data_IF_609200334084
#
_entry.id   IF_609200334084
#
_cell.length_a   1.000
_cell.length_b   1.000
_cell.length_c   1.000
_cell.angle_alpha   90.00
_cell.angle_beta   90.00
_cell.angle_gamma   90.00
#
_symmetry.space_group_name_H-M   'P 1'
#
loop_
_entity.id
_entity.type
_entity.pdbx_description
1 polymer ?
#
# COMPACT_ATOMS: atom_id res chain seq x y z
N UNK A 1 4.33 -3.83 -5.65
CA UNK A 1 2.96 -4.24 -4.52
C UNK A 1 2.85 -3.71 -3.17
N UNK A 2 1.66 -2.50 -3.55
CA UNK A 2 1.37 -2.05 -2.22
C UNK A 2 0.57 -2.79 -1.38
N UNK A 3 0.72 -2.75 -0.19
CA UNK A 3 0.12 -3.90 0.25
C UNK A 3 -1.75 -3.18 0.54
N UNK A 4 -2.01 -4.22 0.03
CA UNK A 4 -3.67 -4.35 0.24
C UNK A 4 -4.01 -5.09 1.79
N UNK A 5 -4.18 -4.27 2.50
CA UNK A 5 -3.98 -4.46 3.99
C UNK A 5 -5.26 -5.22 3.99
N UNK A 6 -6.70 -5.39 3.40
CA UNK A 6 -7.46 -5.71 3.08
C UNK A 6 -7.91 -6.71 1.76
N UNK A 7 -7.23 -6.18 0.80
CA UNK A 7 -7.86 -7.43 -0.62
C UNK A 7 -7.69 -8.56 -0.58
N UNK A 8 -7.23 -8.82 0.40
CA UNK A 8 -6.67 -10.66 0.51
C UNK A 8 -7.85 -11.33 2.01
N UNK A 9 -8.21 -10.37 2.56
CA UNK A 9 -9.09 -10.70 3.82
C UNK A 9 -10.30 -11.73 3.26
N UNK A 10 -11.33 -11.17 2.64
CA UNK A 10 -12.60 -11.29 2.16
C UNK A 10 -12.71 -12.84 0.95
N UNK A 11 -11.24 -13.29 0.16
CA UNK A 11 -11.26 -13.84 -0.07
C UNK A 11 -10.79 -15.37 0.50
N UNK A 12 -9.96 -14.82 1.35
CA UNK A 12 -9.19 -16.13 2.36
C UNK A 12 -10.12 -17.19 3.59
N UNK A 13 -10.98 -15.75 4.09
CA UNK A 13 -12.38 -16.13 5.04
C UNK A 13 -13.13 -16.92 5.32
N UNK A 14 -13.34 -17.19 3.60
CA UNK A 14 -14.58 -18.15 3.03
C UNK A 14 -15.78 -17.38 3.75
N UNK A 15 -15.87 -16.23 4.32
CA UNK A 15 -17.31 -15.58 4.44
C UNK A 15 -18.77 -15.87 3.57
N UNK A 16 -19.72 -16.42 4.63
CA UNK A 16 -20.89 -16.27 4.01
C UNK A 16 -21.42 -15.10 3.49
N UNK A 17 -22.81 -15.13 2.82
CA UNK A 17 -23.15 -14.14 2.55
C UNK A 17 -24.19 -13.16 3.66
N UNK A 18 -24.08 -13.63 4.47
CA UNK A 18 -24.97 -12.93 5.88
C UNK A 18 -23.57 -12.02 6.37
N UNK A 19 -22.20 -12.90 6.56
CA UNK A 19 -21.00 -12.08 6.99
C UNK A 19 -20.98 -10.97 6.08
N UNK A 20 -20.60 -11.07 4.46
CA UNK A 20 -20.62 -10.56 3.62
C UNK A 20 -21.07 -8.89 3.79
N UNK A 21 -22.39 -9.24 3.89
CA UNK A 21 -23.37 -8.30 4.24
C UNK A 21 -23.38 -7.54 5.38
N UNK A 22 -22.66 -7.95 6.42
CA UNK A 22 -22.60 -7.16 7.61
C UNK A 22 -21.35 -6.56 7.26
N UNK A 23 -20.01 -6.73 6.89
CA UNK A 23 -18.50 -6.86 6.82
C UNK A 23 -18.69 -5.73 5.60
N UNK A 24 -19.29 -5.50 4.58
CA UNK A 24 -18.60 -4.77 3.60
C UNK A 24 -18.98 -2.97 3.52
N UNK A 25 -19.75 -2.92 4.47
CA UNK A 25 -20.04 -1.26 4.89
C UNK A 25 -19.10 -1.06 5.65
N UNK A 26 -18.60 -1.64 6.59
CA UNK A 26 -17.23 -1.72 7.36
C UNK A 26 -16.10 -1.41 6.45
N UNK A 27 -15.50 -2.24 5.56
CA UNK A 27 -14.96 -2.45 4.86
C UNK A 27 -14.50 -1.22 3.93
N UNK A 28 -15.86 -0.96 3.37
CA UNK A 28 -16.12 0.51 2.74
C UNK A 28 -15.71 1.67 3.22
N UNK A 29 -15.87 1.92 4.64
CA UNK A 29 -15.66 3.00 5.96
C UNK A 29 -14.12 2.52 5.86
N UNK A 30 -13.46 1.63 5.97
CA UNK A 30 -12.08 1.43 6.00
C UNK A 30 -11.12 1.88 5.22
N UNK A 31 -11.52 1.44 3.85
CA UNK A 31 -10.98 1.80 2.69
C UNK A 31 -10.66 3.78 2.46
N UNK A 32 -12.11 3.91 2.81
CA UNK A 32 -12.17 5.43 2.36
C UNK A 32 -11.27 6.08 3.44
N UNK A 33 -10.91 5.67 4.35
CA UNK A 33 -10.34 6.51 5.92
C UNK A 33 -8.49 5.55 5.72
N UNK A 34 -8.52 4.65 5.22
CA UNK A 34 -7.00 4.60 5.22
C UNK A 34 -6.67 5.60 3.70
N UNK A 35 -7.74 5.83 2.67
CA UNK A 35 -7.10 6.64 1.71
C UNK A 35 -7.02 8.15 2.03
N UNK A 36 -7.77 8.19 2.92
CA UNK A 36 -7.93 9.72 3.27
C UNK A 36 -6.48 9.73 4.33
N UNK A 37 -5.82 8.92 5.06
CA UNK A 37 -4.53 8.82 5.69
C UNK A 37 -3.36 9.38 4.69
N UNK A 38 -3.48 8.05 3.97
CA UNK A 38 -2.57 8.47 2.77
C UNK A 38 -2.62 9.45 2.33
N UNK A 39 -3.10 9.85 1.68
CA UNK A 39 -3.53 11.18 1.19
C UNK A 39 -3.12 12.27 1.96
N UNK A 40 -3.17 12.15 3.20
CA UNK A 40 -2.63 13.44 4.04
C UNK A 40 -1.38 13.13 4.52
N UNK A 41 -0.92 12.18 4.58
CA UNK A 41 0.44 11.43 4.65
C UNK A 41 1.24 12.31 3.35
N UNK A 42 1.03 11.72 2.71
CA UNK A 42 1.26 12.24 1.42
C UNK A 42 1.64 13.70 1.36
N UNK A 43 0.55 14.08 1.31
CA UNK A 43 0.44 15.81 0.93
C UNK A 43 1.66 16.60 2.16
N UNK A 44 1.37 16.30 3.46
CA UNK A 44 2.21 16.65 4.22
C UNK A 44 3.78 16.57 4.72
N UNK A 45 4.35 15.17 3.58
CA UNK A 45 5.82 14.70 3.01
C UNK A 45 6.03 15.68 2.04
N UNK A 46 5.29 15.98 0.92
CA UNK A 46 5.66 16.70 -0.22
C UNK A 46 5.41 18.20 0.55
N UNK A 47 4.77 18.82 1.64
CA UNK A 47 5.02 19.89 1.80
C UNK A 47 5.69 20.20 2.60
N UNK A 48 6.58 19.11 3.49
CA UNK A 48 7.69 19.18 4.13
C UNK A 48 9.20 19.38 3.17
N UNK A 49 8.99 19.43 2.20
CA UNK A 49 9.99 19.28 0.83
C UNK A 49 10.09 21.12 0.74
N UNK A 50 11.90 21.31 0.87
CA UNK A 50 11.17 22.11 -0.32
C UNK A 50 11.27 22.49 -1.89
N UNK A 51 11.24 23.39 -2.66
CA UNK A 51 10.39 23.41 -3.97
C UNK A 51 11.07 22.87 -4.68
N UNK A 52 12.49 22.89 -4.78
CA UNK A 52 13.83 22.63 -5.91
C UNK A 52 13.36 20.78 -5.80
N UNK A 53 13.28 20.57 -4.45
CA UNK A 53 13.22 18.87 -3.84
C UNK A 53 11.68 18.70 -4.38
N UNK A 54 10.70 18.66 -4.05
CA UNK A 54 9.42 18.33 -4.78
C UNK A 54 9.58 18.76 -6.16
N UNK A 55 10.11 19.48 -6.80
CA UNK A 55 10.36 19.21 -8.14
C UNK A 55 11.14 17.89 -8.76
N UNK A 56 12.42 17.56 -8.15
CA UNK A 56 12.98 16.75 -8.42
C UNK A 56 12.17 15.33 -8.15
N UNK A 57 11.78 15.13 -6.79
CA UNK A 57 11.61 13.93 -6.18
C UNK A 57 10.37 13.67 -7.37
N UNK A 58 9.34 14.49 -7.91
CA UNK A 58 8.41 14.63 -8.89
C UNK A 58 8.76 13.95 -10.20
N UNK A 59 9.82 14.52 -10.69
CA UNK A 59 10.67 14.18 -11.84
C UNK A 59 10.52 12.65 -11.86
N UNK A 60 11.18 11.98 -10.42
CA UNK A 60 12.07 10.77 -10.25
C UNK A 60 10.86 9.67 -10.39
N UNK A 61 9.58 10.28 -9.93
CA UNK A 61 8.42 9.21 -9.69
C UNK A 61 7.94 9.13 -11.11
N UNK A 62 7.52 9.99 -12.18
CA UNK A 62 7.39 10.21 -12.91
C UNK A 62 8.02 9.57 -14.08
N UNK A 63 9.51 9.55 -14.37
CA UNK A 63 10.60 8.45 -14.70
C UNK A 63 9.99 6.96 -14.53
N UNK A 64 10.29 6.86 -13.23
CA UNK A 64 10.00 5.40 -12.63
C UNK A 64 8.80 4.97 -12.65
N UNK A 65 7.82 5.66 -13.44
CA UNK A 65 6.30 5.65 -13.54
C UNK A 65 6.31 5.00 -15.10
N UNK A 66 6.81 6.10 -15.83
CA UNK A 66 7.32 6.14 -17.26
C UNK A 66 7.97 4.38 -17.43
N UNK A 67 8.57 4.29 -16.80
CA UNK A 67 9.78 2.83 -16.69
C UNK A 67 9.30 1.92 -16.48
N UNK A 68 8.16 1.56 -15.35
CA UNK A 68 6.98 0.90 -15.14
C UNK A 68 6.32 0.54 -16.02
N UNK A 69 5.74 1.22 -16.47
CA UNK A 69 4.62 1.03 -18.00
C UNK A 69 5.19 0.15 -19.08
N UNK A 70 6.22 0.68 -18.99
CA UNK A 70 7.13 0.12 -20.26
C UNK A 70 7.54 -1.61 -20.03
N UNK A 71 8.06 -1.51 -18.58
CA UNK A 71 8.21 -2.92 -18.28
C UNK A 71 6.83 -4.13 -18.10
N UNK A 72 6.24 -3.31 -18.05
CA UNK A 72 4.23 -4.05 -17.94
C UNK A 72 3.76 -3.90 -19.56
N UNK A 73 4.19 -5.04 -19.85
CA UNK A 73 3.28 -5.36 -21.61
C UNK A 73 2.13 -5.36 -21.13
N UNK A 74 1.41 -4.58 -22.09
CA UNK A 74 -0.33 -4.81 -22.41
C UNK A 74 -0.03 -6.01 -22.27
N UNK A 75 -1.01 -6.22 -21.38
CA UNK A 75 -1.72 -8.21 -21.00
C UNK A 75 -2.81 -8.51 -22.32
N UNK A 76 -2.23 -8.98 -23.19
CA UNK A 76 -3.64 -9.23 -24.19
C UNK A 76 -4.63 -10.15 -23.20
N UNK A 77 -6.05 -9.65 -23.39
CA UNK A 77 -7.05 -10.67 -23.17
C UNK A 77 -6.98 -11.71 -23.11
N UNK A 78 -6.80 -12.71 -22.02
CA UNK A 78 -6.36 -13.69 -21.62
C UNK A 78 -7.74 -14.60 -21.69
N UNK A 79 -7.61 -15.64 -22.46
CA UNK A 79 -8.60 -16.89 -22.83
C UNK A 79 -9.69 -16.80 -21.43
N UNK A 80 -10.88 -17.05 -21.62
CA UNK A 80 -11.99 -17.09 -20.75
C UNK A 80 -11.36 -18.23 -19.75
N UNK A 81 -10.72 -18.52 -18.65
CA UNK A 81 -10.49 -19.56 -17.60
C UNK A 81 -9.01 -19.82 -17.78
N UNK A 82 -7.62 -19.18 -17.98
CA UNK A 82 -6.66 -18.91 -18.11
C UNK A 82 -6.34 -18.16 -16.60
N UNK A 83 -5.74 -18.96 -15.37
CA UNK A 83 -5.54 -17.96 -14.13
C UNK A 83 -4.18 -17.15 -14.73
N UNK A 84 -4.09 -16.15 -14.63
CA UNK A 84 -2.59 -15.55 -15.68
C UNK A 84 -1.73 -15.80 -13.82
N UNK A 85 -0.44 -16.55 -14.39
CA UNK A 85 0.70 -16.52 -13.73
C UNK A 85 1.49 -15.68 -14.30
N UNK A 86 1.81 -14.44 -13.45
CA UNK A 86 2.64 -13.86 -13.73
C UNK A 86 4.30 -14.49 -13.48
N UNK A 87 5.22 -14.19 -14.40
CA UNK A 87 6.49 -14.87 -14.56
C UNK A 87 7.08 -14.26 -13.55
N UNK A 88 7.83 -14.59 -12.50
CA UNK A 88 8.28 -14.23 -11.13
C UNK A 88 9.67 -13.60 -11.66
N UNK A 89 9.87 -13.94 -12.62
CA UNK A 89 11.70 -13.18 -13.31
C UNK A 89 11.29 -11.54 -13.71
N UNK A 90 10.15 -11.47 -13.57
CA UNK A 90 9.50 -9.49 -13.64
C UNK A 90 9.01 -9.14 -12.75
N UNK A 91 8.99 -9.65 -11.64
CA UNK A 91 8.66 -9.16 -10.59
C UNK A 91 9.94 -8.94 -10.04
N UNK A 92 10.93 -9.50 -10.08
CA UNK A 92 12.77 -8.99 -9.47
C UNK A 92 13.20 -7.69 -10.00
N UNK A 93 12.56 -7.33 -11.61
CA UNK A 93 13.05 -6.34 -12.03
C UNK A 93 12.62 -5.37 -11.62
N UNK A 94 10.71 -5.63 -11.30
CA UNK A 94 10.43 -4.28 -10.97
C UNK A 94 10.69 -3.79 -9.07
N UNK A 95 10.94 -4.80 -8.58
CA UNK A 95 11.41 -4.67 -7.49
C UNK A 95 12.93 -3.94 -7.23
N UNK A 96 13.90 -4.28 -8.06
CA UNK A 96 15.15 -3.44 -8.43
C UNK A 96 14.94 -2.22 -8.36
N UNK A 97 14.20 -2.21 -10.23
CA UNK A 97 13.35 -0.30 -10.41
C UNK A 97 12.93 -0.08 -9.01
N UNK A 98 11.58 -0.18 -8.37
CA UNK A 98 11.36 0.15 -7.01
C UNK A 98 12.46 0.51 -6.14
N UNK A 99 14.01 -0.36 -5.33
CA UNK A 99 14.44 0.30 -5.09
C UNK A 99 15.03 1.50 -5.48
N UNK A 100 15.42 1.20 -6.72
CA UNK A 100 16.18 2.49 -7.31
C UNK A 100 15.67 3.49 -7.00
N UNK A 101 14.35 3.93 -7.40
CA UNK A 101 13.36 5.12 -7.16
C UNK A 101 13.63 5.37 -5.62
N UNK A 102 13.97 4.62 -4.80
CA UNK A 102 13.57 5.22 -3.41
C UNK A 102 15.05 5.75 -3.09
N UNK A 103 15.94 5.50 -3.34
CA UNK A 103 17.54 5.20 -3.29
C UNK A 103 17.94 6.61 -3.70
N UNK A 104 17.19 7.02 -5.26
CA UNK A 104 17.43 8.40 -5.69
C UNK A 104 16.81 9.48 -5.50
N UNK A 105 15.57 9.00 -4.21
CA UNK A 105 14.77 10.37 -3.85
C UNK A 105 15.65 10.71 -2.91
N UNK A 106 16.25 9.69 -2.06
CA UNK A 106 16.86 9.98 -0.49
C UNK A 106 17.98 10.51 -0.72
N UNK A 107 18.75 10.36 -1.91
CA UNK A 107 20.10 11.15 -2.35
C UNK A 107 19.85 12.23 -2.45
N UNK A 108 18.93 12.96 -3.18
CA UNK A 108 18.18 14.46 -3.37
C UNK A 108 17.95 14.82 -1.71
N UNK A 109 16.91 14.36 -1.17
CA UNK A 109 16.74 15.02 0.05
C UNK A 109 17.85 15.13 1.37
N UNK A 110 17.85 16.69 1.52
CA UNK A 110 18.37 17.29 3.10
C UNK A 110 18.32 15.93 4.53
N UNK A 111 19.24 15.84 5.43
CA UNK A 111 18.76 15.30 6.36
C UNK A 111 17.26 16.19 7.34
N UNK A 112 17.16 17.25 7.15
CA UNK A 112 16.23 18.24 7.72
C UNK A 112 14.87 17.20 6.93
N UNK A 113 14.74 16.83 5.85
CA UNK A 113 13.15 16.81 5.08
C UNK A 113 13.22 15.02 5.22
N UNK A 114 14.73 14.66 5.55
CA UNK A 114 14.50 12.92 5.67
C UNK A 114 13.68 12.90 6.97
N UNK A 115 13.94 13.66 8.19
CA UNK A 115 13.22 13.26 9.31
C UNK A 115 12.21 13.67 9.27
N UNK A 116 11.72 14.72 8.44
CA UNK A 116 9.97 15.03 8.69
C UNK A 116 9.66 14.51 7.74
N UNK A 117 9.86 14.01 6.67
CA UNK A 117 9.30 13.11 6.08
C UNK A 117 9.07 11.15 6.69
N UNK A 118 9.99 11.09 7.23
CA UNK A 118 9.95 9.83 8.16
C UNK A 118 9.14 9.88 9.64
N UNK A 119 9.05 11.29 10.32
CA UNK A 119 8.25 11.36 11.11
C UNK A 119 6.46 11.37 10.87
N UNK A 120 6.39 11.88 9.69
CA UNK A 120 4.71 12.53 9.17
C UNK A 120 4.72 10.77 8.19
N UNK A 121 5.29 10.06 7.57
CA UNK A 121 5.15 8.59 7.52
C UNK A 121 5.03 7.97 8.84
N UNK A 122 5.37 8.11 9.65
CA UNK A 122 5.07 7.21 11.00
C UNK A 122 4.05 7.28 11.65
N UNK A 123 3.94 9.08 12.03
CA UNK A 123 2.50 8.95 12.23
C UNK A 123 1.20 8.46 11.57
N UNK A 124 1.60 8.52 10.16
CA UNK A 124 0.09 8.20 9.16
C UNK A 124 0.09 6.53 9.38
N UNK A 125 1.36 6.06 9.95
CA UNK A 125 1.56 4.62 9.97
C UNK A 125 1.00 3.97 11.28
N UNK A 126 1.18 5.18 12.15
CA UNK A 126 0.19 4.57 13.07
C UNK A 126 -1.16 5.14 13.52
N UNK A 127 -1.48 5.82 12.68
CA UNK A 127 -3.00 6.34 12.39
C UNK A 127 -3.31 5.10 12.04
N UNK A 128 -2.82 4.37 10.73
CA UNK A 128 -3.46 3.43 9.78
C UNK A 128 -3.20 2.00 10.54
N UNK A 129 -2.08 2.11 11.44
CA UNK A 129 -2.44 0.54 12.36
C UNK A 129 -3.90 0.68 13.49
N UNK A 130 -4.08 1.94 14.13
CA UNK A 130 -5.22 2.16 14.97
C UNK A 130 -6.73 1.85 14.32
N UNK A 131 -6.23 2.59 12.52
CA UNK A 131 -7.56 2.04 12.16
C UNK A 131 -7.56 0.44 11.60
N UNK A 132 -6.58 -0.16 11.48
CA UNK A 132 -6.71 -1.56 11.43
C UNK A 132 -6.82 -2.97 12.81
N UNK A 133 -6.72 -1.88 13.76
CA UNK A 133 -7.01 -2.45 14.85
C UNK A 133 -8.96 -2.48 15.33
N UNK A 134 -9.35 -1.29 15.27
CA UNK A 134 -10.66 -0.73 15.31
C UNK A 134 -11.63 -1.53 14.20
N UNK A 135 -11.26 -1.36 12.85
CA UNK A 135 -11.64 -2.44 11.65
C UNK A 135 -11.82 -3.81 12.19
N UNK A 136 -10.64 -4.35 13.00
CA UNK A 136 -11.00 -5.95 13.62
C UNK A 136 -11.70 -6.10 14.51
N UNK A 137 -11.50 -4.91 15.80
CA UNK A 137 -12.35 -5.29 16.56
C UNK A 137 -13.94 -5.04 16.12
N UNK A 138 -14.36 -4.38 15.06
CA UNK A 138 -15.43 -4.52 14.33
C UNK A 138 -16.23 -6.21 13.27
N UNK A 139 -15.04 -6.57 13.32
CA UNK A 139 -15.41 -7.53 12.01
C UNK A 139 -15.49 -8.77 13.08
N UNK A 140 -14.38 -9.08 13.98
CA UNK A 140 -14.10 -10.20 14.81
C UNK A 140 -15.71 -10.90 15.40
N UNK A 141 -16.47 -9.98 15.99
CA UNK A 141 -17.33 -11.08 16.46
C UNK A 141 -18.53 -11.00 15.53
N UNK A 142 -18.48 -10.94 13.88
CA UNK A 142 -18.76 -11.21 12.41
C UNK A 142 -18.26 -12.86 12.06
N UNK A 143 -17.42 -12.87 12.38
CA UNK A 143 -16.61 -14.40 12.15
C UNK A 143 -17.07 -15.46 13.29
N UNK A 144 -16.78 -16.69 12.16
CA UNK A 144 -17.12 -17.98 13.51
C UNK A 144 -15.70 -18.42 14.11
N UNK A 145 -15.29 -18.99 15.08
CA UNK A 145 -13.80 -19.61 15.66
C UNK A 145 -12.88 -19.75 14.57
N UNK A 146 -13.13 -20.31 13.74
CA UNK A 146 -12.14 -20.68 13.07
C UNK A 146 -11.55 -20.07 11.66
N UNK A 147 -13.10 -19.06 11.47
CA UNK A 147 -12.04 -17.97 10.63
C UNK A 147 -11.49 -16.50 11.41
N UNK A 148 -11.93 -16.92 12.75
CA UNK A 148 -11.13 -15.73 13.73
C UNK A 148 -9.76 -16.10 13.88
N UNK A 149 -9.36 -17.83 14.17
CA UNK A 149 -8.05 -18.49 14.59
C UNK A 149 -7.52 -17.69 12.47
N UNK A 150 -7.83 -17.88 11.68
CA UNK A 150 -7.16 -17.52 10.29
C UNK A 150 -6.93 -16.62 10.37
N UNK A 151 -7.48 -15.33 10.60
CA UNK A 151 -7.46 -14.23 10.88
C UNK A 151 -6.34 -13.74 11.82
N UNK A 152 -6.36 -14.22 12.92
CA UNK A 152 -4.95 -14.05 13.72
C UNK A 152 -4.02 -14.83 13.41
N UNK A 153 -3.70 -16.13 12.54
CA UNK A 153 -2.55 -16.16 12.05
C UNK A 153 -1.79 -15.51 10.65
N UNK A 154 -3.27 -14.98 10.25
CA UNK A 154 -2.31 -13.88 9.21
C UNK A 154 -1.98 -12.76 9.87
N UNK A 155 -2.68 -12.17 10.79
CA UNK A 155 -1.83 -10.66 11.19
C UNK A 155 -0.55 -11.10 12.14
N UNK A 156 -0.41 -12.64 12.63
CA UNK A 156 0.68 -12.63 13.38
C UNK A 156 2.08 -12.84 12.16
N UNK A 157 1.89 -13.35 10.84
CA UNK A 157 2.47 -13.38 9.88
C UNK A 157 3.07 -11.86 9.37
N UNK A 158 1.95 -11.25 9.41
CA UNK A 158 2.08 -9.46 8.88
C UNK A 158 2.80 -9.19 9.73
N UNK A 159 2.55 -8.86 10.90
CA UNK A 159 3.13 -8.58 12.26
C UNK A 159 5.21 -9.01 12.01
N UNK A 160 5.04 -10.09 11.51
CA UNK A 160 6.81 -10.41 11.61
C UNK A 160 7.20 -10.18 10.64
N UNK A 161 6.59 -9.45 9.42
CA UNK A 161 7.55 -9.15 8.33
C UNK A 161 7.63 -7.53 8.61
N UNK A 162 6.24 -6.65 9.38
CA UNK A 162 6.69 -5.45 9.83
C UNK A 162 7.94 -5.25 10.29
N UNK A 163 8.24 -6.17 11.45
CA UNK A 163 9.34 -5.91 12.14
C UNK A 163 10.51 -5.80 12.15
N UNK A 164 10.61 -5.90 10.53
CA UNK A 164 11.58 -6.15 9.78
C UNK A 164 12.02 -4.32 8.40
N UNK A 165 10.94 -3.55 9.03
CA UNK A 165 10.88 -2.33 8.32
C UNK A 165 12.19 -1.32 8.43
N UNK A 166 12.84 -0.65 7.95
CA UNK A 166 13.37 0.46 8.51
C UNK A 166 12.95 1.78 7.65
N UNK A 167 11.99 2.63 8.18
CA UNK A 167 11.48 3.59 7.74
C UNK A 167 12.25 4.51 7.17
N UNK A 168 12.20 4.77 5.60
CA UNK A 168 13.23 5.71 4.73
C UNK A 168 12.15 6.52 3.66
N UNK A 169 12.55 7.76 3.68
CA UNK A 169 11.93 8.77 3.25
C UNK A 169 11.81 8.87 1.97
N UNK A 170 12.40 8.29 1.09
CA UNK A 170 11.83 7.60 -0.01
C UNK A 170 10.75 6.80 -0.33
N UNK A 171 10.67 5.68 0.32
CA UNK A 171 9.77 5.30 0.60
C UNK A 171 8.52 5.57 0.85
N UNK A 172 8.32 6.28 1.36
CA UNK A 172 7.05 7.33 2.35
C UNK A 172 6.67 8.04 0.75
N UNK A 173 7.40 8.52 0.51
CA UNK A 173 7.04 9.24 -0.96
C UNK A 173 7.13 8.54 -1.91
N UNK A 174 7.17 7.57 -2.13
CA UNK A 174 7.42 6.63 -3.34
C UNK A 174 5.72 6.10 -3.12
N UNK A 175 5.65 5.51 -2.04
CA UNK A 175 4.36 4.45 -1.61
C UNK A 175 3.22 5.86 -1.68
N UNK A 176 2.85 6.93 -0.86
CA UNK A 176 2.25 8.63 -1.73
C UNK A 176 1.80 8.57 -3.16
N UNK A 177 2.90 8.48 -3.90
CA UNK A 177 2.76 9.01 -5.17
C UNK A 177 2.13 7.56 -6.28
N UNK A 178 2.45 6.56 -5.79
CA UNK A 178 1.99 5.06 -6.06
C UNK A 178 0.64 4.96 -5.99
N UNK A 179 0.43 5.41 -4.74
CA UNK A 179 -1.37 5.53 -4.05
C UNK A 179 -2.13 6.51 -5.57
N UNK A 180 -1.96 7.29 -6.07
CA UNK A 180 -2.77 7.53 -6.83
C UNK A 180 -2.23 7.07 -8.44
N UNK A 181 -1.95 6.15 -8.56
CA UNK A 181 -1.91 5.41 -9.93
C UNK A 181 -3.32 4.64 -10.36
N UNK A 182 -3.95 4.56 -9.44
CA UNK A 182 -5.08 3.52 -9.62
C UNK A 182 -6.15 4.67 -10.55
N UNK A 183 -6.37 3.95 -11.48
CA UNK A 183 -7.82 5.04 -12.52
C UNK A 183 -8.54 4.08 -11.52
N UNK A 184 -9.93 5.43 -11.08
CA UNK A 184 -11.05 4.96 -10.60
C UNK A 184 -11.87 3.68 -11.46
N UNK A 185 -11.70 2.11 -11.23
CA UNK A 185 -12.34 1.65 -12.00
C UNK A 185 -13.45 1.88 -10.73
N UNK A 186 -14.36 2.76 -11.18
CA UNK A 186 -15.81 2.85 -10.89
C UNK A 186 -16.69 1.27 -10.47
N UNK A 187 -17.30 0.79 -9.82
CA UNK A 187 -17.97 -0.38 -9.74
C UNK A 187 -19.01 -0.32 -11.38
#
# INVERSE_FOLDING_TARGET
MGARPFGHFGGALNLTADQRQKIEPIMRQTRTQMRSITEDAHNREFAALSADHRAKVQQIIDQGRAAMLRMMPAMPPGPPGAEPHPDMGKFGAVREQHQKLISQIDAILSPSEKQSVIAIGNDAHSKMTALHESTMSQVKPLLNADQVKMLDQMKSRHVGMEANRTPDAGAYLLMGAMGHMRPEMHP
#
